data_IF_914711412621
#
_entry.id   IF_914711412621
#
_cell.length_a   1.000
_cell.length_b   1.000
_cell.length_c   1.000
_cell.angle_alpha   90.00
_cell.angle_beta   90.00
_cell.angle_gamma   90.00
#
_symmetry.space_group_name_H-M   'P 1'
#
loop_
_entity.id
_entity.type
_entity.pdbx_description
1 polymer ?
#
# COMPACT_ATOMS: atom_id res chain seq x y z
N UNK A 1 20.94 -30.86 -30.36
CA UNK A 1 19.73 -29.92 -29.84
C UNK A 1 19.69 -29.78 -28.51
N UNK A 2 20.57 -29.47 -27.80
CA UNK A 2 20.27 -29.44 -26.53
C UNK A 2 21.15 -27.92 -25.82
N UNK A 3 20.24 -27.30 -25.81
CA UNK A 3 21.14 -25.46 -25.07
C UNK A 3 20.23 -24.82 -24.51
N UNK A 4 19.11 -24.63 -25.24
CA UNK A 4 17.64 -24.24 -24.93
C UNK A 4 17.20 -24.25 -23.41
N UNK A 5 17.25 -25.12 -22.50
CA UNK A 5 16.42 -25.63 -21.35
C UNK A 5 17.04 -24.63 -20.23
N UNK A 6 18.32 -24.25 -19.80
CA UNK A 6 18.88 -24.06 -19.05
C UNK A 6 18.58 -22.13 -18.63
N UNK A 7 18.74 -21.40 -19.82
CA UNK A 7 18.06 -20.30 -20.03
C UNK A 7 16.73 -19.87 -19.55
N UNK A 8 15.98 -20.30 -19.89
CA UNK A 8 14.51 -20.53 -19.74
C UNK A 8 14.28 -20.48 -18.66
N UNK A 9 14.35 -21.61 -17.93
CA UNK A 9 14.17 -21.78 -16.55
C UNK A 9 15.16 -20.84 -15.14
N UNK A 10 16.02 -20.14 -15.86
CA UNK A 10 16.42 -18.61 -14.76
C UNK A 10 15.68 -17.63 -15.61
N UNK A 11 15.17 -17.41 -16.83
CA UNK A 11 14.63 -16.58 -16.65
C UNK A 11 13.03 -16.47 -16.08
N UNK A 12 12.34 -17.86 -15.96
CA UNK A 12 11.23 -17.81 -15.29
C UNK A 12 11.33 -17.27 -13.77
N UNK A 13 12.27 -18.05 -12.96
CA UNK A 13 12.76 -18.05 -11.28
C UNK A 13 13.01 -16.14 -11.02
N UNK A 14 13.31 -16.13 -12.51
CA UNK A 14 14.17 -14.46 -11.85
C UNK A 14 12.83 -13.64 -11.84
N UNK A 15 11.75 -13.78 -13.20
CA UNK A 15 10.29 -13.33 -13.64
C UNK A 15 9.78 -13.38 -12.32
N UNK A 16 9.78 -14.55 -11.48
CA UNK A 16 8.59 -15.21 -10.46
C UNK A 16 9.02 -14.20 -8.81
N UNK A 17 10.10 -13.51 -9.06
CA UNK A 17 11.28 -13.10 -7.93
C UNK A 17 10.32 -11.54 -7.96
N UNK A 18 11.06 -11.15 -9.25
CA UNK A 18 10.38 -9.68 -9.64
C UNK A 18 9.01 -9.25 -9.39
N UNK A 19 7.91 -10.45 -9.28
CA UNK A 19 7.13 -10.29 -9.28
C UNK A 19 6.95 -10.15 -7.62
N UNK A 20 7.26 -11.08 -7.06
CA UNK A 20 7.32 -11.26 -5.73
C UNK A 20 7.79 -9.90 -5.01
N UNK A 21 8.58 -9.58 -5.14
CA UNK A 21 9.44 -7.93 -5.13
C UNK A 21 8.49 -6.97 -5.42
N UNK A 22 7.91 -6.78 -6.36
CA UNK A 22 6.52 -5.87 -6.47
C UNK A 22 5.31 -6.11 -5.87
N UNK A 23 5.27 -7.38 -5.63
CA UNK A 23 4.31 -7.66 -4.77
C UNK A 23 4.42 -7.63 -3.08
N UNK A 24 5.50 -7.28 -2.70
CA UNK A 24 6.18 -6.87 -1.33
C UNK A 24 6.28 -5.48 -1.25
N UNK A 25 6.56 -4.67 -2.26
CA UNK A 25 6.43 -3.53 -1.97
C UNK A 25 5.16 -2.85 -2.18
N UNK A 26 4.50 -3.60 -2.89
CA UNK A 26 2.83 -2.39 -2.66
C UNK A 26 2.32 -2.94 -1.58
N UNK A 27 2.54 -3.96 -0.75
CA UNK A 27 2.31 -4.33 0.45
C UNK A 27 2.69 -3.78 1.25
N UNK A 28 4.06 -3.17 1.26
CA UNK A 28 4.71 -2.24 2.45
C UNK A 28 4.73 -0.73 2.37
N UNK A 29 4.55 -0.54 0.96
CA UNK A 29 3.77 1.19 1.07
C UNK A 29 2.09 1.07 1.43
N UNK A 30 1.13 0.18 1.45
CA UNK A 30 0.16 -0.30 1.97
C UNK A 30 0.24 0.16 3.56
N UNK A 31 0.87 -1.30 4.33
CA UNK A 31 1.11 -1.12 5.47
C UNK A 31 2.07 0.16 6.01
N UNK A 32 2.84 1.36 4.99
CA UNK A 32 3.39 2.86 5.18
C UNK A 32 2.13 3.53 5.10
N UNK A 33 1.33 3.62 4.40
CA UNK A 33 0.51 4.32 4.15
C UNK A 33 -0.80 4.42 5.24
N UNK A 34 -1.21 3.02 5.26
CA UNK A 34 -2.11 2.86 7.12
C UNK A 34 -1.28 3.43 8.28
N UNK A 35 -0.33 3.18 8.45
CA UNK A 35 0.20 3.62 9.98
C UNK A 35 0.69 4.90 9.50
N UNK A 36 0.88 5.72 8.70
CA UNK A 36 0.69 7.41 8.53
C UNK A 36 -0.49 7.76 8.59
N UNK A 37 -1.85 6.94 8.37
CA UNK A 37 -3.34 7.62 8.31
C UNK A 37 -3.65 7.15 9.82
N UNK A 38 -2.97 6.03 10.59
CA UNK A 38 -3.40 5.87 12.13
C UNK A 38 -2.65 6.54 12.63
N UNK A 39 -1.40 6.87 12.19
CA UNK A 39 -1.00 8.09 13.10
C UNK A 39 -1.86 9.41 13.27
N UNK A 40 -1.95 9.83 12.15
CA UNK A 40 -3.14 11.26 11.88
C UNK A 40 -4.52 10.63 12.81
N UNK A 41 -4.76 9.58 12.76
CA UNK A 41 -6.19 9.08 13.29
C UNK A 41 -6.13 9.72 14.73
N UNK A 42 -4.91 8.83 15.30
CA UNK A 42 -4.34 8.77 16.75
C UNK A 42 -4.44 10.13 17.47
N UNK A 43 -4.02 11.06 16.09
CA UNK A 43 -3.87 12.32 16.60
C UNK A 43 -5.25 13.11 16.65
N UNK A 44 -5.70 12.85 15.49
CA UNK A 44 -7.74 13.39 15.85
C UNK A 44 -8.03 12.84 17.00
N UNK A 45 -7.71 11.94 17.04
CA UNK A 45 -8.98 11.23 18.65
C UNK A 45 -7.97 11.53 20.05
N UNK A 46 -6.81 12.03 20.22
CA UNK A 46 -5.72 12.95 21.22
C UNK A 46 -6.75 14.21 21.08
N UNK A 47 -7.15 14.96 20.50
CA UNK A 47 -7.99 16.12 20.18
C UNK A 47 -9.28 16.16 20.10
N UNK A 48 -9.73 14.83 20.76
CA UNK A 48 -11.00 14.30 20.90
C UNK A 48 -11.99 14.34 19.33
N UNK A 49 -11.04 14.40 18.26
CA UNK A 49 -11.98 14.52 16.94
C UNK A 49 -11.96 12.86 16.36
N UNK A 50 -13.26 12.87 16.23
CA UNK A 50 -13.41 11.34 15.15
C UNK A 50 -13.35 11.80 14.09
N UNK A 51 -12.93 10.61 13.07
CA UNK A 51 -12.53 10.89 11.79
C UNK A 51 -14.25 10.99 10.85
N UNK A 52 -15.11 10.10 11.48
CA UNK A 52 -16.68 10.45 10.95
C UNK A 52 -16.80 11.96 10.91
N UNK A 53 -16.76 12.64 12.48
CA UNK A 53 -17.41 13.70 12.31
C UNK A 53 -16.58 14.68 11.73
N UNK A 54 -15.56 14.77 11.21
CA UNK A 54 -14.62 15.75 10.52
C UNK A 54 -14.69 15.05 9.00
N UNK A 55 -15.33 13.73 8.56
CA UNK A 55 -15.99 13.44 7.16
C UNK A 55 -17.15 14.29 7.28
N UNK A 56 -17.93 14.40 8.26
CA UNK A 56 -19.46 15.02 8.47
C UNK A 56 -19.55 16.54 7.79
N UNK A 57 -18.28 17.00 8.43
CA UNK A 57 -18.18 18.70 8.35
C UNK A 57 -17.35 18.86 7.29
N UNK A 58 -16.86 17.84 6.68
CA UNK A 58 -15.83 18.27 5.73
C UNK A 58 -16.61 18.48 4.29
N UNK A 59 -17.67 17.12 4.02
CA UNK A 59 -18.76 17.22 3.22
C UNK A 59 -19.76 18.40 3.08
N UNK A 60 -19.67 18.67 4.23
CA UNK A 60 -20.52 20.33 4.47
C UNK A 60 -19.60 21.15 4.12
N UNK A 61 -18.32 21.67 4.14
CA UNK A 61 -17.26 22.43 4.00
C UNK A 61 -17.00 22.47 1.81
N UNK A 62 -17.02 20.86 1.78
CA UNK A 62 -17.22 21.07 -0.28
C UNK A 62 -18.14 21.55 -0.63
N UNK A 63 -19.34 21.54 -0.20
CA UNK A 63 -21.09 21.86 -1.04
C UNK A 63 -21.08 23.02 -1.09
N UNK A 64 -20.07 24.07 -0.41
CA UNK A 64 -20.45 25.23 -0.58
C UNK A 64 -19.59 25.91 -1.36
#
# INVERSE_FOLDING_TARGET
MIAADRRSSRSIIRRAFDHMIAAREKQALRYVNGYLLSLDDATLAAYGYDREELRRQGSLTSAI
#
